data_IF_311015322315
#
_entry.id   IF_311015322315
#
_cell.length_a   1.000
_cell.length_b   1.000
_cell.length_c   1.000
_cell.angle_alpha   90.00
_cell.angle_beta   90.00
_cell.angle_gamma   90.00
#
_symmetry.space_group_name_H-M   'P 1'
#
loop_
_entity.id
_entity.type
_entity.pdbx_description
1 polymer ?
#
# COMPACT_ATOMS: atom_id res chain seq x y z
N UNK A 1 -25.86 -0.16 -5.12
CA UNK A 1 -24.57 0.82 -4.88
C UNK A 1 -24.58 1.86 -4.78
N UNK A 2 -23.97 2.59 -3.85
CA UNK A 2 -23.60 3.47 -3.26
C UNK A 2 -22.47 4.29 -4.10
N UNK A 3 -22.84 5.88 -4.51
CA UNK A 3 -21.89 6.47 -5.36
C UNK A 3 -21.50 7.72 -5.16
N UNK A 4 -20.73 8.54 -5.04
CA UNK A 4 -20.47 9.74 -4.62
C UNK A 4 -20.66 10.92 -5.25
N UNK A 5 -20.95 11.76 -4.98
CA UNK A 5 -21.13 13.37 -5.92
C UNK A 5 -19.37 14.02 -6.14
N UNK A 6 -19.59 14.24 -7.42
CA UNK A 6 -17.93 14.66 -7.63
C UNK A 6 -17.58 15.96 -6.98
N UNK A 7 -17.61 16.41 -5.35
CA UNK A 7 -17.20 17.69 -4.88
C UNK A 7 -16.18 17.46 -4.69
N UNK A 8 -15.48 18.78 -3.97
CA UNK A 8 -14.19 18.74 -3.82
C UNK A 8 -14.20 18.70 -2.26
N UNK A 9 -14.97 19.07 -1.87
CA UNK A 9 -15.54 19.42 -0.16
C UNK A 9 -15.30 17.59 0.12
N UNK A 10 -15.66 16.63 -0.30
CA UNK A 10 -16.65 15.41 -0.29
C UNK A 10 -16.06 14.13 -0.68
N UNK A 11 -15.63 13.99 -2.15
CA UNK A 11 -14.72 12.94 -3.45
C UNK A 11 -13.60 13.15 -3.20
N UNK A 12 -12.80 12.90 -2.11
CA UNK A 12 -11.54 13.06 -2.48
C UNK A 12 -10.69 11.10 -2.46
N UNK A 13 -9.36 10.51 -2.36
CA UNK A 13 -8.71 9.34 -2.20
C UNK A 13 -9.26 8.91 -1.29
N UNK A 14 -9.25 9.55 0.11
CA UNK A 14 -9.43 8.95 0.91
C UNK A 14 -11.25 8.20 1.40
N UNK A 15 -12.52 8.99 1.16
CA UNK A 15 -13.50 8.57 0.71
C UNK A 15 -13.61 7.25 0.04
N UNK A 16 -12.75 7.22 -1.33
CA UNK A 16 -13.27 6.57 -2.39
C UNK A 16 -12.88 5.15 -1.90
N UNK A 17 -11.55 5.39 -1.06
CA UNK A 17 -11.02 4.06 -0.26
C UNK A 17 -11.90 3.75 0.34
N UNK A 18 -12.87 4.30 1.59
CA UNK A 18 -13.52 4.05 2.53
C UNK A 18 -15.15 3.23 1.46
N UNK A 19 -15.18 4.05 0.55
CA UNK A 19 -16.83 4.07 -0.31
C UNK A 19 -16.14 2.75 -1.11
N UNK A 20 -15.03 2.28 -1.50
CA UNK A 20 -14.77 1.23 -2.61
C UNK A 20 -15.31 0.14 -1.25
N UNK A 21 -14.67 -0.17 -0.23
CA UNK A 21 -14.43 -0.93 1.07
C UNK A 21 -15.93 -1.49 1.14
N UNK A 22 -16.75 -0.82 1.02
CA UNK A 22 -18.80 -0.85 0.87
C UNK A 22 -19.44 -1.33 0.06
N UNK A 23 -18.27 -1.59 -1.06
CA UNK A 23 -18.96 -1.55 -2.28
C UNK A 23 -19.65 -0.66 -3.60
N UNK A 24 -19.49 0.92 -3.21
CA UNK A 24 -19.27 1.72 -3.83
C UNK A 24 -18.66 2.37 -4.59
N UNK A 25 -18.75 3.40 -5.42
CA UNK A 25 -17.82 3.77 -6.13
C UNK A 25 -18.37 5.39 -5.95
N UNK A 26 -16.58 5.54 -6.07
CA UNK A 26 -16.19 7.44 -5.74
C UNK A 26 -15.82 8.02 -7.06
N UNK A 27 -16.56 9.33 -7.07
CA UNK A 27 -15.30 10.02 -7.91
C UNK A 27 -14.93 10.93 -7.58
N UNK A 28 -13.74 11.26 -7.89
CA UNK A 28 -12.70 12.39 -7.57
C UNK A 28 -12.81 13.47 -8.38
N UNK A 29 -12.93 14.44 -7.61
CA UNK A 29 -12.98 15.69 -7.94
C UNK A 29 -12.39 16.45 -9.24
N UNK A 30 -13.03 16.89 -10.43
CA UNK A 30 -12.38 17.36 -11.36
C UNK A 30 -11.98 18.79 -10.90
N UNK A 31 -12.31 19.65 -10.52
CA UNK A 31 -11.85 21.16 -9.71
C UNK A 31 -11.04 21.31 -8.80
N UNK A 32 -9.52 20.34 -9.38
CA UNK A 32 -8.29 20.83 -9.35
C UNK A 32 -6.99 20.51 -10.44
N UNK A 33 -6.14 20.50 -10.34
CA UNK A 33 -5.15 20.11 -11.52
C UNK A 33 -5.00 18.98 -12.02
N UNK A 34 -4.60 18.12 -13.03
CA UNK A 34 -4.75 17.27 -13.30
C UNK A 34 -3.96 16.24 -12.82
N UNK A 35 -2.54 16.75 -12.33
CA UNK A 35 -1.63 16.12 -11.94
C UNK A 35 -2.06 15.67 -10.32
N UNK A 36 -3.32 16.64 -9.35
CA UNK A 36 -2.99 15.96 -8.15
C UNK A 36 -4.28 15.37 -8.30
N UNK A 37 -5.72 15.10 -9.22
CA UNK A 37 -6.73 14.48 -9.44
C UNK A 37 -6.25 13.05 -10.07
N UNK A 38 -4.96 13.19 -11.01
CA UNK A 38 -4.27 11.82 -10.98
C UNK A 38 -3.44 11.32 -10.33
N UNK A 39 -2.68 12.03 -9.01
CA UNK A 39 -2.41 11.26 -8.15
C UNK A 39 -3.12 10.59 -7.26
N UNK A 40 -4.43 11.31 -7.11
CA UNK A 40 -5.57 10.72 -6.27
C UNK A 40 -5.98 9.34 -6.58
N UNK A 41 -6.18 9.36 -7.74
CA UNK A 41 -6.81 8.31 -8.60
C UNK A 41 -5.44 6.98 -8.10
N UNK A 42 -4.29 7.68 -8.25
CA UNK A 42 -3.40 6.39 -8.13
C UNK A 42 -2.97 6.10 -6.25
N UNK A 43 -3.42 6.55 -5.68
CA UNK A 43 -3.28 6.29 -4.44
C UNK A 43 -4.39 5.37 -3.69
N UNK A 44 -5.68 5.81 -4.12
CA UNK A 44 -6.45 4.46 -4.63
C UNK A 44 -6.49 3.27 -5.28
N UNK A 45 -5.87 3.27 -6.42
CA UNK A 45 -5.10 2.48 -6.72
C UNK A 45 -3.67 1.53 -6.90
N UNK A 46 -3.32 1.92 -5.68
CA UNK A 46 -2.19 1.54 -4.93
C UNK A 46 -2.52 0.24 -3.47
N UNK A 47 -3.98 0.84 -3.44
CA UNK A 47 -5.05 -0.27 -2.66
C UNK A 47 -5.27 -1.10 -2.98
N UNK A 48 -4.43 -2.23 -3.23
CA UNK A 48 -4.86 -3.64 -3.18
C UNK A 48 -5.47 -4.53 -1.71
N UNK A 49 -6.60 -5.09 -1.99
CA UNK A 49 -7.16 -4.93 -0.48
C UNK A 49 -6.52 -6.49 0.23
N UNK A 50 -6.04 -6.15 1.37
CA UNK A 50 -4.88 -6.80 2.20
C UNK A 50 -3.91 -7.40 1.35
N UNK A 51 -3.54 -6.54 0.65
CA UNK A 51 -2.25 -6.50 -0.01
C UNK A 51 -1.61 -4.00 -0.11
N UNK A 52 -0.75 -4.41 0.68
CA UNK A 52 -0.59 -3.14 1.43
C UNK A 52 1.35 -3.07 1.02
N UNK A 53 1.37 -1.64 -0.28
CA UNK A 53 2.48 -1.23 -0.14
C UNK A 53 3.37 -0.73 1.15
N UNK A 54 4.55 -1.22 1.11
CA UNK A 54 5.70 -0.50 1.86
C UNK A 54 5.88 0.95 1.99
N UNK A 55 5.06 1.41 3.11
CA UNK A 55 5.43 2.82 3.54
C UNK A 55 6.60 3.38 4.41
N UNK A 56 7.10 2.17 4.68
CA UNK A 56 8.27 2.23 5.40
C UNK A 56 9.69 1.88 5.20
N UNK A 57 10.24 2.13 4.98
CA UNK A 57 11.22 1.66 3.80
C UNK A 57 12.43 2.37 4.46
N UNK A 58 13.46 1.38 5.08
CA UNK A 58 15.25 1.77 4.98
C UNK A 58 16.51 1.26 4.79
N UNK A 59 17.74 1.31 4.22
CA UNK A 59 18.53 0.60 3.73
C UNK A 59 19.21 0.22 5.30
N UNK A 60 19.77 -1.16 5.17
CA UNK A 60 20.82 -1.96 6.20
C UNK A 60 22.04 -0.96 6.74
N UNK A 61 21.80 0.15 6.18
CA UNK A 61 22.94 1.35 7.19
C UNK A 61 22.25 2.32 7.53
N UNK A 62 20.79 2.42 7.93
CA UNK A 62 20.55 3.31 8.63
C UNK A 62 20.62 2.66 10.09
N UNK A 63 20.27 3.00 10.81
CA UNK A 63 20.44 3.10 12.36
C UNK A 63 18.79 2.65 13.37
N UNK A 64 19.37 2.33 14.50
CA UNK A 64 17.99 1.97 15.51
C UNK A 64 17.01 3.38 15.66
N UNK A 65 18.01 4.59 15.89
CA UNK A 65 17.39 5.83 15.70
C UNK A 65 16.46 6.08 14.66
N UNK A 66 17.06 5.62 13.66
CA UNK A 66 16.03 6.10 12.07
C UNK A 66 14.61 5.17 12.01
N UNK A 67 14.74 3.72 12.75
CA UNK A 67 13.84 3.24 12.57
C UNK A 67 12.95 3.44 13.74
N UNK A 68 13.47 3.83 14.80
CA UNK A 68 12.28 4.59 16.16
C UNK A 68 11.85 5.86 15.30
N UNK A 69 12.42 6.88 14.98
CA UNK A 69 11.79 8.03 14.49
C UNK A 69 10.61 7.36 13.35
N UNK A 70 10.63 6.82 12.58
CA UNK A 70 10.22 6.34 11.37
C UNK A 70 9.14 5.30 11.46
N UNK A 71 8.72 4.83 12.86
CA UNK A 71 7.76 4.29 13.71
C UNK A 71 6.84 5.40 14.48
N UNK A 72 7.88 5.90 15.14
CA UNK A 72 7.02 7.42 15.81
C UNK A 72 6.37 7.49 14.34
N UNK A 73 6.80 8.52 13.29
CA UNK A 73 6.38 9.25 12.37
C UNK A 73 4.52 8.62 12.07
N UNK A 74 5.08 6.82 11.56
CA UNK A 74 4.29 6.29 10.72
C UNK A 74 3.12 5.65 11.58
N UNK A 75 3.49 5.38 12.42
CA UNK A 75 2.92 4.05 13.30
C UNK A 75 3.15 2.94 12.73
N UNK A 76 3.97 2.53 12.17
CA UNK A 76 3.92 1.10 11.80
C UNK A 76 4.94 0.37 12.28
N UNK A 77 4.96 -1.28 12.86
CA UNK A 77 5.55 -1.91 13.61
C UNK A 77 6.74 -2.79 12.55
N UNK A 78 6.45 -2.65 11.26
CA UNK A 78 7.39 -3.29 10.45
C UNK A 78 7.73 -2.38 9.03
N UNK A 79 9.47 -2.79 9.40
CA UNK A 79 10.32 -1.73 8.28
C UNK A 79 10.53 -2.58 7.69
N UNK A 80 10.54 -2.30 5.77
CA UNK A 80 11.25 -3.17 4.86
C UNK A 80 12.81 -2.32 5.26
N UNK A 81 13.80 -3.45 5.00
CA UNK A 81 14.57 -3.16 4.11
C UNK A 81 15.25 -3.21 3.06
N UNK A 82 15.02 -2.50 2.35
CA UNK A 82 15.63 -2.80 0.70
C UNK A 82 17.14 -1.96 0.20
N UNK A 83 17.47 -2.21 -0.49
CA UNK A 83 18.69 -1.64 -1.27
C UNK A 83 18.78 -0.17 -1.22
N UNK A 84 17.82 0.61 -1.99
CA UNK A 84 17.43 1.81 -1.82
C UNK A 84 16.96 2.86 -0.84
N UNK A 85 16.40 1.85 0.06
CA UNK A 85 15.05 2.72 1.14
C UNK A 85 13.30 2.90 0.02
N UNK A 86 13.61 2.64 -1.28
CA UNK A 86 12.54 2.82 -1.62
C UNK A 86 11.26 1.47 -1.17
N UNK A 87 9.90 2.01 -2.02
CA UNK A 87 9.14 1.00 -1.94
C UNK A 87 9.06 -0.51 -2.15
N UNK A 88 9.41 -0.36 -3.52
CA UNK A 88 9.63 -1.32 -4.43
C UNK A 88 11.43 -1.56 -4.87
N UNK A 89 12.12 -1.15 -4.08
CA UNK A 89 13.61 -1.58 -3.94
C UNK A 89 13.89 -3.65 -3.27
N UNK A 90 14.76 -3.60 -3.68
CA UNK A 90 15.28 -5.16 -3.75
C UNK A 90 15.30 -5.32 -1.91
N UNK A 91 14.69 -6.47 -1.72
CA UNK A 91 14.09 -6.94 -0.53
C UNK A 91 15.55 -7.41 0.19
N UNK A 92 15.91 -6.65 1.60
CA UNK A 92 17.33 -7.13 2.26
C UNK A 92 16.92 -7.75 3.16
N UNK A 93 15.95 -7.68 3.96
CA UNK A 93 15.32 -8.07 5.04
C UNK A 93 14.22 -6.92 5.84
N UNK A 94 13.72 -7.29 6.98
CA UNK A 94 12.45 -6.59 7.62
C UNK A 94 12.81 -6.54 9.11
N UNK A 95 12.52 -5.29 9.64
CA UNK A 95 12.63 -4.85 11.13
C UNK A 95 11.36 -4.70 11.68
N UNK A 96 10.94 -5.16 12.87
CA UNK A 96 9.85 -5.64 13.76
C UNK A 96 10.18 -5.43 15.02
N UNK A 97 8.91 -5.17 15.60
CA UNK A 97 9.35 -4.58 17.35
C UNK A 97 9.78 -6.19 18.03
N UNK A 98 10.16 -7.01 17.25
CA UNK A 98 10.71 -7.96 18.15
C UNK A 98 12.38 -8.22 17.57
N UNK A 99 12.61 -7.76 16.41
CA UNK A 99 14.04 -7.90 16.62
C UNK A 99 14.95 -6.56 17.30
N UNK A 100 14.51 -5.87 18.01
CA UNK A 100 15.23 -4.71 18.97
C UNK A 100 14.36 -4.40 20.25
N UNK A 101 15.41 -4.16 21.21
CA UNK A 101 14.82 -3.90 22.55
C UNK A 101 15.70 -2.38 22.99
N UNK A 102 15.14 -0.86 22.87
CA UNK A 102 15.66 -0.32 23.12
C UNK A 102 16.36 0.11 24.55
N UNK A 103 15.77 -0.93 25.51
CA UNK A 103 16.57 -0.50 26.87
C UNK A 103 17.96 -1.54 27.23
N UNK A 104 18.07 -2.07 25.42
CA UNK A 104 19.06 -3.19 25.77
C UNK A 104 20.18 -2.99 24.36
N UNK A 105 19.59 -2.15 23.64
CA UNK A 105 20.48 -1.46 22.34
C UNK A 105 20.40 -0.21 21.94
N UNK A 106 22.29 -0.25 21.64
CA UNK A 106 22.48 1.45 20.91
C UNK A 106 21.29 2.02 20.31
N UNK A 107 21.18 3.11 20.10
CA UNK A 107 20.27 3.70 18.88
C UNK A 107 21.33 4.08 17.74
N UNK A 108 22.53 3.70 18.14
CA UNK A 108 23.22 3.78 17.16
C UNK A 108 23.73 2.68 15.89
N UNK A 109 23.48 1.41 16.30
CA UNK A 109 23.30 0.21 15.86
C UNK A 109 22.53 0.18 14.59
N UNK A 110 23.52 -0.68 13.64
CA UNK A 110 23.41 -0.51 12.16
C UNK A 110 21.98 -1.30 12.21
N UNK A 111 20.81 -1.56 11.30
CA UNK A 111 19.84 -1.87 11.24
C UNK A 111 20.21 -3.38 10.65
N UNK A 112 21.26 -3.81 9.68
CA UNK A 112 21.81 -4.78 9.64
C UNK A 112 22.63 -5.77 10.66
N UNK A 113 22.34 -5.12 11.61
CA UNK A 113 22.76 -5.94 12.62
C UNK A 113 21.80 -6.75 13.44
N UNK A 114 20.44 -6.14 13.29
CA UNK A 114 19.70 -6.72 14.24
C UNK A 114 18.24 -7.01 13.20
N UNK A 115 18.03 -6.44 11.90
CA UNK A 115 17.24 -6.94 11.21
C UNK A 115 16.59 -8.50 10.83
N UNK A 116 16.22 -9.38 10.71
CA UNK A 116 15.82 -10.76 9.96
C UNK A 116 15.87 -10.45 8.75
N UNK A 117 17.33 -11.08 7.90
CA UNK A 117 17.91 -11.04 6.84
C UNK A 117 16.81 -11.82 5.88
N UNK A 118 16.80 -11.22 4.06
CA UNK A 118 16.36 -12.11 3.51
C UNK A 118 16.39 -13.53 3.05
N UNK A 119 17.43 -14.53 3.45
CA UNK A 119 17.29 -15.76 4.02
C UNK A 119 16.60 -16.40 4.78
N UNK A 120 15.99 -15.51 6.36
CA UNK A 120 15.47 -16.02 6.86
C UNK A 120 14.19 -16.10 6.90
N UNK A 121 13.62 -15.09 5.94
CA UNK A 121 12.26 -14.21 5.70
C UNK A 121 11.66 -15.01 4.93
N UNK A 122 10.28 -16.16 4.88
CA UNK A 122 9.39 -16.52 4.20
C UNK A 122 8.88 -15.33 3.38
N UNK A 123 9.00 -15.37 2.04
CA UNK A 123 7.99 -14.17 0.89
C UNK A 123 7.19 -15.46 0.45
N UNK A 124 6.45 -14.48 -0.36
CA UNK A 124 5.74 -15.30 -1.51
C UNK A 124 5.87 -14.07 -2.88
N UNK A 125 5.25 -15.28 -3.88
CA UNK A 125 5.53 -14.26 -5.16
C UNK A 125 4.38 -13.67 -5.59
N UNK A 126 4.34 -12.54 -6.15
CA UNK A 126 3.50 -11.78 -6.97
C UNK A 126 2.15 -12.55 -7.40
N UNK A 127 2.27 -13.75 -7.86
CA UNK A 127 1.16 -14.45 -8.24
C UNK A 127 0.19 -14.92 -7.00
N UNK A 128 0.49 -14.45 -5.97
CA UNK A 128 0.14 -15.41 -4.60
C UNK A 128 -1.09 -14.70 -4.50
N UNK A 129 -2.32 -15.67 -4.16
CA UNK A 129 -3.64 -15.19 -3.82
C UNK A 129 -3.78 -14.72 -2.11
N UNK A 130 -4.75 -13.86 -1.85
CA UNK A 130 -4.60 -13.29 -0.42
C UNK A 130 -5.35 -14.79 0.58
N UNK A 131 -5.96 -15.82 0.02
CA UNK A 131 -5.82 -16.95 0.60
C UNK A 131 -5.07 -17.65 1.19
N UNK A 132 -3.66 -17.59 -0.27
CA UNK A 132 -2.43 -18.16 0.09
C UNK A 132 -1.77 -17.43 0.47
N UNK A 133 -1.48 -16.63 0.86
CA UNK A 133 -0.62 -15.44 1.66
C UNK A 133 -1.31 -15.79 3.19
N UNK A 134 -2.53 -16.06 3.32
CA UNK A 134 -2.80 -15.74 4.52
C UNK A 134 -2.70 -17.39 5.27
N UNK A 135 -2.61 -18.73 4.24
CA UNK A 135 -1.92 -19.96 4.74
C UNK A 135 -0.74 -20.18 5.35
N UNK A 136 0.11 -19.03 4.29
CA UNK A 136 1.62 -18.82 4.29
C UNK A 136 2.01 -18.61 5.86
N UNK A 137 1.14 -17.11 6.46
CA UNK A 137 1.05 -16.32 7.34
C UNK A 137 0.51 -17.39 8.72
N UNK A 138 -0.05 -18.34 8.55
CA UNK A 138 -1.19 -19.18 9.63
C UNK A 138 0.37 -20.36 10.11
N UNK A 139 0.83 -20.88 8.74
CA UNK A 139 1.83 -22.21 9.19
C UNK A 139 2.98 -21.47 9.83
N UNK A 140 3.54 -20.63 9.04
CA UNK A 140 5.01 -20.09 9.83
C UNK A 140 4.70 -18.97 10.88
N UNK A 141 2.94 -18.76 11.31
CA UNK A 141 3.15 -18.16 12.40
C UNK A 141 3.85 -16.38 12.80
N UNK A 142 3.57 -16.32 10.93
CA UNK A 142 4.03 -14.61 10.60
C UNK A 142 2.97 -13.92 11.24
N UNK A 143 3.48 -12.37 11.41
CA UNK A 143 2.06 -11.24 11.33
C UNK A 143 2.34 -10.28 10.08
N UNK A 144 3.43 -10.50 9.18
CA UNK A 144 3.45 -10.27 7.75
C UNK A 144 4.52 -10.70 7.15
N UNK A 145 3.81 -11.08 5.54
CA UNK A 145 4.40 -11.71 4.58
C UNK A 145 4.93 -10.72 3.36
N UNK A 146 6.18 -10.60 3.15
CA UNK A 146 6.66 -9.63 2.07
C UNK A 146 6.02 -10.57 0.61
N UNK A 147 5.42 -9.52 -0.45
CA UNK A 147 5.09 -10.42 -1.49
C UNK A 147 6.31 -9.66 -2.56
N UNK A 148 7.51 -10.64 -2.89
CA UNK A 148 8.35 -10.04 -4.15
C UNK A 148 7.84 -10.70 -5.74
N UNK A 149 8.97 -10.04 -6.60
CA UNK A 149 9.16 -10.20 -7.83
C UNK A 149 10.20 -11.55 -7.97
N UNK A 150 10.11 -11.33 -8.96
CA UNK A 150 11.31 -12.48 -9.29
C UNK A 150 12.73 -12.02 -9.43
N UNK A 151 12.82 -11.06 -8.97
CA UNK A 151 14.41 -10.08 -8.96
C UNK A 151 14.27 -10.24 -7.16
N UNK A 152 13.78 -10.68 -6.69
CA UNK A 152 13.33 -9.65 -4.69
C UNK A 152 12.81 -8.48 -4.59
N UNK A 153 12.19 -8.15 -5.46
CA UNK A 153 12.21 -6.25 -5.12
C UNK A 153 10.63 -6.43 -4.81
N UNK A 154 10.62 -6.03 -3.45
CA UNK A 154 9.39 -5.94 -2.90
C UNK A 154 8.33 -5.15 -3.33
N UNK A 155 6.97 -5.98 -3.77
CA UNK A 155 5.67 -5.47 -4.38
C UNK A 155 4.78 -4.93 -2.94
N UNK A 156 4.50 -5.69 -2.29
CA UNK A 156 3.50 -5.50 -1.16
C UNK A 156 3.79 -5.94 0.33
N UNK A 157 3.36 -6.40 1.43
CA UNK A 157 2.93 -6.95 3.01
C UNK A 157 1.54 -7.28 2.63
N UNK A 158 1.53 -8.42 3.09
CA UNK A 158 0.18 -9.15 3.46
C UNK A 158 0.30 -9.08 5.13
N UNK A 159 -0.36 -8.71 5.80
CA UNK A 159 -0.16 -8.78 7.38
C UNK A 159 -1.76 -9.49 7.69
N UNK A 160 -1.17 -9.92 8.73
CA UNK A 160 -2.23 -11.38 9.35
C UNK A 160 -3.66 -10.39 10.11
N UNK A 161 -3.50 -9.05 9.98
CA UNK A 161 -4.71 -8.35 10.76
C UNK A 161 -5.76 -7.79 9.43
N UNK A 162 -5.02 -8.07 8.68
CA UNK A 162 -5.61 -7.27 7.33
C UNK A 162 -6.31 -8.15 6.37
N UNK A 163 -6.12 -9.37 6.87
CA UNK A 163 -6.80 -10.60 6.03
C UNK A 163 -8.52 -10.48 6.85
N UNK A 164 -8.21 -9.86 8.43
CA UNK A 164 -9.82 -10.00 9.31
C UNK A 164 -10.38 -9.25 8.63
N UNK A 165 -9.98 -8.01 8.38
CA UNK A 165 -10.46 -6.90 7.58
C UNK A 165 -11.03 -7.13 6.47
N UNK A 166 -9.95 -8.22 5.72
CA UNK A 166 -10.90 -8.14 4.57
C UNK A 166 -12.05 -9.07 4.32
N UNK A 167 -12.24 -10.14 5.52
CA UNK A 167 -13.86 -10.40 5.65
C UNK A 167 -14.68 -9.61 5.87
N UNK A 168 -14.36 -8.50 6.67
CA UNK A 168 -15.45 -7.92 6.88
C UNK A 168 -15.91 -6.83 5.83
N UNK A 169 -15.25 -6.65 4.48
CA UNK A 169 -15.65 -6.06 3.59
C UNK A 169 -15.68 -6.95 2.30
N UNK A 170 -16.87 -8.19 2.06
CA UNK A 170 -16.83 -9.02 1.22
C UNK A 170 -17.43 -8.43 -0.10
N UNK A 171 -18.13 -7.55 0.12
CA UNK A 171 -18.80 -6.52 -1.14
C UNK A 171 -17.46 -5.12 -1.86
N UNK A 172 -16.67 -5.51 -1.50
CA UNK A 172 -15.62 -4.36 -1.65
C UNK A 172 -15.72 -4.23 -3.16
N UNK A 173 -15.49 -3.00 -4.12
CA UNK A 173 -15.34 -2.75 -5.35
C UNK A 173 -13.83 -2.84 -5.71
N UNK A 174 -13.43 -3.55 -6.18
CA UNK A 174 -12.47 -4.08 -6.61
C UNK A 174 -11.88 -4.32 -8.49
N UNK A 175 -10.94 -4.39 -9.30
CA UNK A 175 -11.14 -4.96 -9.98
C UNK A 175 -10.20 -6.15 -10.49
N UNK A 176 -10.09 -6.69 -11.41
CA UNK A 176 -9.14 -7.95 -11.98
C UNK A 176 -8.31 -8.51 -10.75
N UNK A 177 -7.33 -7.08 -10.64
CA UNK A 177 -5.93 -7.46 -9.79
C UNK A 177 -6.27 -6.35 -8.31
N UNK A 178 -7.48 -6.81 -8.06
CA UNK A 178 -8.25 -6.63 -6.33
C UNK A 178 -7.13 -5.25 -5.96
N UNK A 179 -7.47 -4.35 -6.98
CA UNK A 179 -7.32 -2.89 -6.81
C UNK A 179 -8.20 -2.67 -6.45
N UNK A 180 -8.95 -1.16 -5.66
CA UNK A 180 -10.22 -0.53 -5.61
C UNK A 180 -10.38 -0.28 -7.02
N UNK A 181 -12.17 0.15 -6.96
CA UNK A 181 -12.36 0.73 -8.60
C UNK A 181 -12.53 1.98 -8.02
N UNK A 182 -12.48 2.78 -8.82
CA UNK A 182 -12.32 4.36 -8.79
C UNK A 182 -12.38 5.16 -9.59
N UNK A 183 -13.74 6.36 -9.72
CA UNK A 183 -13.88 7.31 -11.10
C UNK A 183 -13.65 8.68 -10.52
N UNK A 184 -13.37 9.56 -11.70
CA UNK A 184 -13.05 10.69 -11.90
C UNK A 184 -13.33 11.45 -12.71
N UNK A 185 -13.85 12.92 -12.01
CA UNK A 185 -14.28 14.32 -13.00
C UNK A 185 -14.01 14.86 -13.78
N UNK A 186 -14.15 14.67 -15.24
CA UNK A 186 -14.21 15.59 -16.07
C UNK A 186 -14.86 16.70 -16.48
N UNK A 187 -13.84 18.04 -16.49
CA UNK A 187 -15.14 18.88 -17.76
C UNK A 187 -14.81 19.29 -19.44
N UNK A 188 -15.24 20.10 -19.66
CA UNK A 188 -15.39 19.80 -21.62
C UNK A 188 -14.05 20.92 -21.37
N UNK A 189 -13.50 21.59 -20.97
CA UNK A 189 -12.74 22.73 -20.97
C UNK A 189 -11.29 22.20 -21.24
N UNK A 190 -10.76 20.94 -20.66
CA UNK A 190 -9.03 20.75 -20.23
C UNK A 190 -9.32 18.74 -20.60
N UNK A 191 -10.70 18.36 -21.20
CA UNK A 191 -10.46 16.84 -21.03
C UNK A 191 -9.88 16.56 -21.54
N UNK A 192 -8.68 16.82 -23.01
CA UNK A 192 -7.93 16.37 -23.91
C UNK A 192 -7.01 16.11 -23.46
N UNK A 193 -6.36 16.73 -22.57
CA UNK A 193 -5.22 16.29 -21.40
C UNK A 193 -5.27 15.97 -20.42
N UNK A 194 -6.63 15.88 -19.97
CA UNK A 194 -7.03 15.14 -18.39
C UNK A 194 -7.06 13.93 -18.91
N UNK A 195 -8.12 13.41 -19.64
CA UNK A 195 -8.24 11.87 -19.83
C UNK A 195 -7.15 11.14 -19.77
N UNK A 196 -6.46 11.31 -21.18
CA UNK A 196 -4.94 10.38 -20.45
C UNK A 196 -4.36 10.28 -19.31
N UNK A 197 -4.10 11.27 -18.82
CA UNK A 197 -3.54 11.47 -17.30
C UNK A 197 -4.33 10.28 -16.41
N UNK A 198 -5.69 10.37 -16.39
CA UNK A 198 -6.84 9.50 -15.16
C UNK A 198 -6.54 8.31 -16.02
N UNK A 199 -6.60 8.21 -17.13
CA UNK A 199 -6.64 6.50 -17.64
C UNK A 199 -5.14 5.71 -17.32
N UNK A 200 -4.15 5.90 -17.47
CA UNK A 200 -3.25 5.97 -17.07
C UNK A 200 -2.70 5.94 -15.35
N UNK A 201 -3.29 7.05 -14.88
CA UNK A 201 -3.55 6.64 -13.41
C UNK A 201 -4.55 5.26 -12.77
N UNK A 202 -5.27 5.21 -13.77
CA UNK A 202 -5.86 3.85 -13.63
C UNK A 202 -7.24 4.43 -13.17
N UNK A 203 -8.12 5.26 -13.62
CA UNK A 203 -9.33 5.91 -13.05
C UNK A 203 -10.35 4.57 -14.22
N UNK A 204 -11.31 3.80 -13.66
CA UNK A 204 -12.05 3.35 -14.06
C UNK A 204 -13.15 3.61 -14.70
N UNK A 205 -13.88 4.57 -14.74
CA UNK A 205 -14.92 5.23 -15.09
C UNK A 205 -14.48 7.14 -15.29
N UNK A 206 -15.15 7.54 -16.22
CA UNK A 206 -15.12 8.80 -16.16
C UNK A 206 -16.57 9.61 -15.98
N UNK A 207 -16.65 10.63 -15.66
CA UNK A 207 -17.62 11.43 -15.19
C UNK A 207 -17.72 12.92 -16.09
N UNK A 208 -18.54 13.31 -16.39
CA UNK A 208 -18.52 14.63 -17.26
C UNK A 208 -19.50 15.33 -16.18
N UNK A 209 -18.88 16.35 -15.68
CA UNK A 209 -19.20 17.58 -14.37
C UNK A 209 -19.58 18.91 -14.93
#
# INVERSE_FOLDING_TARGET
PMVSAIMQSVSNDTLAIALAKEGGLSFIFGSQSIESEAEMVRRVKSNKAGFVPSASNLTSEHTLADVLALKEKNGFSTVAITEDATPNGKLLGIVTSRDYRVSRMSTDLKVREFMTPREKLVTAPASTTLKEANDIIWEHKLNALPIVDENDHLLYFVFRKDYAEHKEHPLALQDDKKRYLVGAGINTRDYAARIPALVEAGAAVLCID
#
